data_IF_988960756996
#
_entry.id   IF_988960756996
#
_cell.length_a   1.000
_cell.length_b   1.000
_cell.length_c   1.000
_cell.angle_alpha   90.00
_cell.angle_beta   90.00
_cell.angle_gamma   90.00
#
_symmetry.space_group_name_H-M   'P 1'
#
loop_
_entity.id
_entity.type
_entity.pdbx_description
1 polymer ?
#
# COMPACT_ATOMS: atom_id res chain seq x y z
N UNK A 1 1.21 12.53 21.20
CA UNK A 1 -0.41 13.03 20.47
C UNK A 1 -0.17 12.18 19.09
N UNK A 2 -1.14 11.29 19.08
CA UNK A 2 -1.51 10.25 18.33
C UNK A 2 -2.59 11.27 17.33
N UNK A 3 -2.64 11.91 16.70
CA UNK A 3 -3.93 12.62 15.63
C UNK A 3 -4.84 11.20 15.05
N UNK A 4 -6.10 10.94 15.31
CA UNK A 4 -6.57 10.03 15.01
C UNK A 4 -6.90 9.44 13.33
N UNK A 5 -6.87 8.50 12.77
CA UNK A 5 -7.11 8.46 11.19
C UNK A 5 -8.98 8.76 10.94
N UNK A 6 -9.13 9.76 10.29
CA UNK A 6 -10.66 10.10 10.00
C UNK A 6 -10.58 9.22 8.65
N UNK A 7 -11.49 8.56 8.62
CA UNK A 7 -12.19 8.03 7.17
C UNK A 7 -13.09 8.52 6.84
N UNK A 8 -13.47 8.59 5.49
CA UNK A 8 -14.22 9.06 4.26
C UNK A 8 -15.70 9.96 5.04
N UNK A 9 -16.32 8.86 5.85
CA UNK A 9 -17.92 8.97 6.80
C UNK A 9 -17.32 9.85 7.83
N UNK A 10 -16.28 10.33 7.98
CA UNK A 10 -15.99 11.10 9.24
C UNK A 10 -15.93 10.16 10.10
N UNK A 11 -15.59 9.33 10.39
CA UNK A 11 -15.49 7.77 11.76
C UNK A 11 -13.64 8.00 11.86
N UNK A 12 -13.34 8.00 12.85
CA UNK A 12 -12.26 8.10 13.31
C UNK A 12 -11.61 6.59 13.89
N UNK A 13 -10.60 6.14 13.20
CA UNK A 13 -10.07 4.83 13.70
C UNK A 13 -9.13 4.94 14.77
N UNK A 14 -8.67 4.41 15.81
CA UNK A 14 -7.99 4.56 16.35
C UNK A 14 -6.42 3.91 16.26
N UNK A 15 -5.00 4.91 15.97
CA UNK A 15 -3.77 4.28 15.75
C UNK A 15 -3.05 3.78 17.24
N UNK A 16 -2.87 1.95 16.80
CA UNK A 16 -2.45 1.34 17.66
C UNK A 16 -0.87 1.97 17.62
N UNK A 17 -0.47 1.89 16.67
CA UNK A 17 0.83 2.23 16.67
C UNK A 17 1.60 2.79 14.97
N UNK A 18 2.92 2.42 14.94
CA UNK A 18 3.31 2.22 13.25
C UNK A 18 4.30 1.09 13.52
N UNK A 19 4.47 0.05 12.68
CA UNK A 19 5.38 -0.65 12.22
C UNK A 19 6.25 -0.59 10.56
N UNK A 20 6.97 -1.20 10.65
CA UNK A 20 8.25 -1.24 9.29
C UNK A 20 8.08 -2.40 9.02
N UNK A 21 7.48 -2.83 7.89
CA UNK A 21 7.56 -3.91 7.28
C UNK A 21 7.97 -3.84 5.95
N UNK A 22 8.97 -4.98 5.47
CA UNK A 22 8.90 -4.82 4.49
C UNK A 22 8.19 -5.58 3.32
N UNK A 23 8.14 -4.69 2.24
CA UNK A 23 7.45 -5.01 0.77
C UNK A 23 7.71 -5.62 0.20
N UNK A 24 6.75 -6.36 -0.47
CA UNK A 24 7.68 -7.26 -1.66
C UNK A 24 6.72 -7.12 -2.78
N UNK A 25 6.81 -6.23 -3.82
CA UNK A 25 5.79 -6.15 -5.48
C UNK A 25 6.26 -6.61 -6.64
N UNK A 26 5.35 -6.95 -7.45
CA UNK A 26 5.58 -8.26 -7.88
C UNK A 26 5.93 -9.76 -8.11
N UNK A 27 6.33 -10.64 -9.22
CA UNK A 27 6.56 -11.33 -9.11
C UNK A 27 7.80 -12.22 -9.79
N UNK A 28 8.65 -13.04 -9.39
CA UNK A 28 9.96 -13.54 -9.82
C UNK A 28 10.90 -12.11 -9.66
N UNK A 29 11.68 -12.60 -11.13
CA UNK A 29 12.94 -11.35 -11.30
C UNK A 29 12.27 -9.86 -11.69
N UNK A 30 11.06 -9.93 -11.45
CA UNK A 30 10.93 -8.75 -11.65
C UNK A 30 10.34 -7.94 -9.83
N UNK A 31 10.73 -8.98 -9.32
CA UNK A 31 9.76 -8.69 -7.83
C UNK A 31 11.19 -7.46 -7.18
N UNK A 32 10.48 -6.34 -6.65
CA UNK A 32 11.04 -5.51 -6.06
C UNK A 32 10.61 -5.55 -4.11
N UNK A 33 11.87 -5.37 -3.23
CA UNK A 33 11.61 -5.56 -1.90
C UNK A 33 12.04 -4.17 -1.36
N UNK A 34 11.32 -3.49 -0.59
CA UNK A 34 11.58 -1.87 0.33
C UNK A 34 10.36 -1.79 1.77
N UNK A 35 11.09 -1.39 2.60
CA UNK A 35 10.92 -1.24 3.70
C UNK A 35 9.94 0.26 3.50
N UNK A 36 8.66 -0.21 4.32
CA UNK A 36 7.43 0.84 4.40
C UNK A 36 7.26 0.96 5.84
N UNK A 37 6.91 1.92 6.40
CA UNK A 37 6.86 2.44 7.73
C UNK A 37 4.59 2.44 7.38
N UNK A 38 4.02 1.41 8.13
CA UNK A 38 2.69 1.57 8.19
C UNK A 38 2.55 2.06 9.38
N UNK A 39 1.38 2.60 9.45
CA UNK A 39 0.31 2.88 10.79
C UNK A 39 -0.72 1.87 10.74
N UNK A 40 -0.48 1.28 12.11
CA UNK A 40 -1.27 0.34 12.58
C UNK A 40 -2.36 1.09 13.16
N UNK A 41 -3.90 0.14 12.46
CA UNK A 41 -5.12 0.32 13.54
C UNK A 41 -5.60 -0.46 13.75
N UNK A 42 -6.54 0.04 14.58
CA UNK A 42 -7.08 -1.53 15.14
C UNK A 42 -9.25 -1.33 14.81
N UNK A 43 -9.00 -2.30 13.71
CA UNK A 43 -10.58 -1.98 12.70
C UNK A 43 -11.11 -3.78 13.03
N UNK A 44 -12.15 -3.58 13.52
CA UNK A 44 -12.69 -5.23 13.91
C UNK A 44 -13.35 -5.64 12.77
N UNK A 45 -14.15 -4.71 11.69
CA UNK A 45 -14.41 -5.61 10.77
C UNK A 45 -14.45 -5.34 9.25
N UNK A 46 -12.78 -5.38 9.33
CA UNK A 46 -12.15 -4.71 7.98
C UNK A 46 -11.69 -6.18 6.89
N UNK A 47 -12.25 -6.46 5.43
CA UNK A 47 -12.04 -7.32 4.77
C UNK A 47 -11.03 -7.46 4.35
N UNK A 48 -9.65 -5.67 4.28
CA UNK A 48 -8.32 -5.62 4.01
C UNK A 48 -7.84 -5.58 4.62
N UNK A 49 -6.89 -6.28 4.61
CA UNK A 49 -4.68 -6.14 5.57
C UNK A 49 -4.27 -5.31 5.98
N UNK A 50 -4.34 -4.22 5.04
CA UNK A 50 -3.51 -2.96 4.85
C UNK A 50 -4.35 -1.93 3.04
N UNK A 51 -3.78 -0.38 3.53
CA UNK A 51 -3.91 0.32 2.41
C UNK A 51 -2.70 0.74 2.17
N UNK A 52 -2.33 0.64 0.54
CA UNK A 52 -1.69 1.22 0.12
C UNK A 52 -1.58 2.46 -0.50
N UNK A 53 -1.26 3.79 0.22
CA UNK A 53 -1.81 4.93 -0.37
C UNK A 53 -0.86 5.61 -1.20
N UNK A 54 -1.10 6.85 -1.69
CA UNK A 54 -0.48 7.96 -2.88
C UNK A 54 1.21 7.54 -2.28
N UNK A 55 1.47 7.70 -1.11
CA UNK A 55 2.95 7.88 -0.85
C UNK A 55 4.03 6.76 -1.24
N UNK A 56 3.42 5.48 -1.48
CA UNK A 56 4.14 4.32 -1.65
C UNK A 56 3.90 4.20 -2.92
N UNK A 57 2.48 4.37 -3.90
CA UNK A 57 2.71 4.54 -5.10
C UNK A 57 3.96 5.14 -6.15
N UNK A 58 3.62 6.89 -5.20
CA UNK A 58 5.19 8.02 -5.62
C UNK A 58 6.43 7.01 -5.91
N UNK A 59 6.70 6.34 -4.49
CA UNK A 59 8.01 6.41 -4.11
C UNK A 59 8.57 5.09 -5.56
N UNK A 60 7.07 4.19 -5.96
CA UNK A 60 7.90 3.28 -6.95
C UNK A 60 7.47 3.97 -8.19
N UNK A 61 6.83 4.79 -8.97
CA UNK A 61 6.54 5.58 -9.78
C UNK A 61 5.28 4.79 -9.99
N UNK A 62 4.76 4.13 -9.52
CA UNK A 62 3.10 3.53 -10.46
C UNK A 62 1.83 4.24 -10.78
N UNK A 63 1.40 3.24 -11.88
CA UNK A 63 0.78 3.59 -12.81
C UNK A 63 -0.34 2.59 -12.20
N UNK A 64 -1.84 3.05 -11.57
CA UNK A 64 -2.74 2.59 -11.25
C UNK A 64 -3.30 2.44 -12.73
N UNK A 65 -4.21 1.37 -13.05
CA UNK A 65 -4.34 1.33 -14.49
C UNK A 65 -6.63 0.38 -14.08
N UNK A 66 -7.54 0.98 -13.58
CA UNK A 66 -8.37 0.25 -13.19
C UNK A 66 -9.08 -0.39 -13.96
N UNK A 67 -9.20 -0.07 -15.46
CA UNK A 67 -9.61 -0.44 -16.74
C UNK A 67 -9.10 -1.93 -16.73
N UNK A 68 -7.80 -2.04 -16.67
CA UNK A 68 -6.75 -3.30 -16.65
C UNK A 68 -6.98 -4.21 -15.49
N UNK A 69 -7.61 -3.73 -14.21
CA UNK A 69 -6.91 -4.30 -13.00
C UNK A 69 -5.70 -4.82 -12.67
N UNK A 70 -4.46 -3.67 -13.17
CA UNK A 70 -3.17 -3.72 -13.01
C UNK A 70 -2.45 -2.86 -12.33
N UNK A 71 -1.92 -2.77 -11.75
CA UNK A 71 -0.91 -1.87 -11.13
C UNK A 71 0.20 -1.97 -11.84
N UNK A 72 1.19 -0.82 -12.32
CA UNK A 72 2.34 -1.26 -13.35
C UNK A 72 3.23 -0.08 -12.55
N UNK A 73 4.35 -0.60 -12.17
CA UNK A 73 5.43 0.37 -11.28
C UNK A 73 7.06 -0.12 -12.16
N UNK A 74 7.65 0.80 -11.48
CA UNK A 74 9.22 1.06 -11.89
C UNK A 74 10.47 0.15 -11.28
N UNK A 75 10.99 -1.07 -11.75
CA UNK A 75 11.79 -1.31 -10.81
C UNK A 75 12.94 -2.05 -11.77
N UNK A 76 14.02 -1.21 -10.83
CA UNK A 76 15.56 -1.14 -11.24
C UNK A 76 15.82 -1.31 -13.07
N UNK A 77 14.86 0.14 -13.86
CA UNK A 77 14.80 0.22 -15.23
C UNK A 77 14.12 -0.68 -16.00
N UNK A 78 13.18 -1.61 -15.55
CA UNK A 78 12.17 -2.38 -16.23
C UNK A 78 10.79 -2.09 -15.54
N UNK A 79 9.56 -2.17 -16.18
CA UNK A 79 8.54 -1.99 -16.10
C UNK A 79 7.92 -3.11 -15.33
N UNK A 80 7.36 -3.39 -14.51
CA UNK A 80 6.80 -4.44 -13.76
C UNK A 80 5.08 -4.27 -13.12
N UNK A 81 4.26 -5.51 -13.59
CA UNK A 81 3.17 -5.37 -13.56
C UNK A 81 2.58 -6.56 -12.11
N UNK A 82 1.72 -6.13 -11.43
CA UNK A 82 0.48 -6.78 -10.49
C UNK A 82 -0.78 -6.49 -10.89
N UNK A 83 -1.71 -7.30 -11.31
CA UNK A 83 -3.18 -7.32 -11.32
C UNK A 83 -3.81 -8.12 -10.06
N UNK A 84 -5.01 -7.06 -9.85
CA UNK A 84 -5.83 -7.08 -9.07
C UNK A 84 -6.29 -8.53 -9.50
N UNK A 85 -7.25 -9.03 -8.12
CA UNK A 85 -8.03 -10.59 -8.25
C UNK A 85 -9.44 -9.70 -8.95
#
# INVERSE_FOLDING_TARGET
MHTPLTEFTGHSVYLLGVASLWVTMGKGVTSTTFRVQFTVVDIHDSSYNGLIGRPILTAIKAIVSPVHLKLKFLTEGHISEMSGD
#
